data_IF_720034441866
#
_entry.id   IF_720034441866
#
_cell.length_a   1.000
_cell.length_b   1.000
_cell.length_c   1.000
_cell.angle_alpha   90.00
_cell.angle_beta   90.00
_cell.angle_gamma   90.00
#
_symmetry.space_group_name_H-M   'P 1'
#
loop_
_entity.id
_entity.type
_entity.pdbx_description
1 polymer ?
#
# COMPACT_ATOMS: atom_id res chain seq x y z
N UNK A 1 16.28 61.22 -9.41
CA UNK A 1 16.98 60.74 -8.13
C UNK A 1 15.55 59.37 -8.37
N UNK A 2 17.12 58.19 -8.35
CA UNK A 2 16.07 57.16 -8.61
C UNK A 2 16.56 55.84 -7.78
N UNK A 3 15.48 55.80 -6.60
CA UNK A 3 15.41 54.40 -5.77
C UNK A 3 15.21 53.19 -6.34
N UNK A 4 16.61 52.30 -6.32
CA UNK A 4 16.18 51.20 -6.64
C UNK A 4 15.67 50.08 -5.00
N UNK A 5 14.80 49.71 -5.35
CA UNK A 5 14.28 48.80 -3.89
C UNK A 5 14.78 47.57 -3.43
N UNK A 6 15.70 47.00 -2.48
CA UNK A 6 16.38 46.01 -2.13
C UNK A 6 15.54 44.67 -2.64
N UNK A 7 15.76 43.64 -2.74
CA UNK A 7 15.30 42.45 -3.09
C UNK A 7 14.90 41.85 -1.61
N UNK A 8 13.62 41.89 -1.36
CA UNK A 8 13.06 40.56 0.40
C UNK A 8 13.48 39.48 0.05
N UNK A 9 14.50 38.68 0.75
CA UNK A 9 15.37 37.81 1.08
C UNK A 9 13.81 36.65 1.20
N UNK A 10 13.47 35.98 0.63
CA UNK A 10 12.33 34.90 1.01
C UNK A 10 12.90 34.15 1.78
N UNK A 11 12.70 33.69 3.41
CA UNK A 11 12.87 33.25 4.42
C UNK A 11 12.52 31.00 4.15
N UNK A 12 13.63 30.28 3.62
CA UNK A 12 13.63 28.81 3.74
C UNK A 12 12.61 28.46 4.79
N UNK A 13 11.52 27.97 4.44
CA UNK A 13 10.83 27.29 5.98
C UNK A 13 11.93 25.85 5.66
N UNK A 14 12.04 25.44 6.98
CA UNK A 14 12.93 24.30 7.30
C UNK A 14 12.35 23.23 6.81
N UNK A 15 12.67 22.30 5.83
CA UNK A 15 12.05 21.05 5.46
C UNK A 15 12.09 20.13 6.70
N UNK A 16 11.28 19.84 6.98
CA UNK A 16 11.59 18.61 8.36
C UNK A 16 11.62 17.38 7.61
N UNK A 17 13.32 16.86 8.30
CA UNK A 17 13.70 15.63 7.56
C UNK A 17 13.04 14.60 8.17
N UNK A 18 12.60 13.80 6.90
CA UNK A 18 11.86 12.43 7.28
C UNK A 18 12.73 11.58 7.58
N UNK A 19 12.52 11.56 8.77
CA UNK A 19 12.97 9.97 9.81
C UNK A 19 12.92 9.29 9.55
N UNK A 20 14.27 8.37 8.68
CA UNK A 20 14.57 6.94 7.93
C UNK A 20 14.10 6.11 8.89
N UNK A 21 13.27 4.85 8.82
CA UNK A 21 13.49 3.62 8.96
C UNK A 21 13.30 3.62 10.48
N UNK A 22 12.42 3.34 10.69
CA UNK A 22 11.43 2.77 12.48
C UNK A 22 11.85 1.38 12.11
N UNK A 23 12.69 1.12 13.02
CA UNK A 23 12.63 -0.43 13.07
C UNK A 23 11.47 -1.23 12.96
N UNK A 24 11.39 -2.49 12.31
CA UNK A 24 10.00 -3.07 12.82
C UNK A 24 10.25 -4.16 14.21
N UNK A 25 9.43 -3.97 14.59
CA UNK A 25 9.01 -4.71 16.07
C UNK A 25 8.54 -6.06 15.83
N UNK A 26 8.66 -6.99 16.34
CA UNK A 26 8.16 -8.00 16.35
C UNK A 26 7.29 -8.65 17.88
N UNK A 27 7.54 -7.51 18.40
CA UNK A 27 6.18 -7.54 19.74
C UNK A 27 4.94 -6.64 19.66
N UNK A 28 3.84 -7.19 19.61
CA UNK A 28 2.67 -6.73 19.34
C UNK A 28 2.39 -5.65 20.00
N UNK A 29 2.24 -4.57 19.94
CA UNK A 29 1.52 -3.42 20.76
C UNK A 29 0.36 -3.73 21.59
N UNK A 30 -0.02 -3.42 22.31
CA UNK A 30 -1.47 -3.51 23.29
C UNK A 30 -2.89 -3.32 22.25
N UNK A 31 -3.83 -4.07 21.95
CA UNK A 31 -4.95 -4.00 21.32
C UNK A 31 -4.39 -3.76 19.36
N UNK A 32 -3.66 -4.39 19.23
CA UNK A 32 -2.92 -4.55 17.62
C UNK A 32 -3.49 -6.15 17.58
N UNK A 33 -3.38 -6.54 16.27
CA UNK A 33 -3.78 -7.88 15.73
C UNK A 33 -2.36 -8.66 15.87
N UNK A 34 -2.30 -10.33 16.22
CA UNK A 34 -1.03 -10.89 16.59
C UNK A 34 -0.45 -11.36 15.91
N UNK A 35 0.47 -11.62 15.60
CA UNK A 35 1.69 -11.60 14.03
C UNK A 35 1.05 -12.81 13.79
N UNK A 36 1.90 -13.23 12.47
CA UNK A 36 1.63 -14.52 11.72
C UNK A 36 0.38 -14.47 11.33
N UNK A 37 -0.92 -13.95 11.23
CA UNK A 37 -2.05 -13.81 10.56
C UNK A 37 -1.89 -13.57 8.79
N UNK A 38 -2.11 -14.33 8.13
CA UNK A 38 -2.14 -14.67 6.35
C UNK A 38 -3.44 -14.53 6.24
N UNK A 39 -4.12 -14.10 4.99
CA UNK A 39 -4.35 -14.37 3.92
C UNK A 39 -4.09 -13.96 2.59
N UNK A 40 -4.84 -15.23 1.66
CA UNK A 40 -4.54 -14.22 0.41
C UNK A 40 -5.74 -14.48 -0.83
N UNK A 41 -6.02 -13.82 -1.82
CA UNK A 41 -6.93 -13.79 -2.62
C UNK A 41 -6.48 -14.38 -3.80
N UNK A 42 -7.62 -14.86 -5.04
CA UNK A 42 -6.87 -15.31 -5.81
C UNK A 42 -8.20 -15.05 -7.32
N UNK A 43 -7.28 -14.67 -8.36
CA UNK A 43 -8.49 -14.45 -9.38
C UNK A 43 -7.83 -14.51 -10.78
N UNK A 44 -8.78 -14.65 -11.92
CA UNK A 44 -8.05 -14.90 -13.08
C UNK A 44 -7.75 -13.27 -13.81
N UNK A 45 -6.78 -12.61 -14.08
CA UNK A 45 -6.40 -11.64 -15.12
C UNK A 45 -7.52 -11.30 -15.89
N UNK A 46 -8.54 -10.16 -15.58
CA UNK A 46 -9.25 -9.42 -16.45
C UNK A 46 -8.39 -8.75 -17.48
N UNK A 47 -9.31 -8.48 -18.48
CA UNK A 47 -8.53 -7.20 -19.38
C UNK A 47 -8.32 -5.58 -18.87
N UNK A 48 -9.02 -5.43 -18.03
CA UNK A 48 -9.19 -3.94 -17.16
C UNK A 48 -8.20 -4.03 -16.61
N UNK A 49 -7.03 -4.81 -15.95
CA UNK A 49 -6.12 -5.23 -14.86
C UNK A 49 -5.02 -5.45 -16.11
N UNK A 50 -4.84 -5.22 -17.04
CA UNK A 50 -3.35 -5.92 -18.02
C UNK A 50 -2.95 -4.06 -17.92
N UNK A 51 -1.46 -3.73 -18.58
CA UNK A 51 -0.64 -2.72 -18.82
C UNK A 51 -2.01 -2.00 -20.14
N UNK A 52 -2.80 -2.99 -20.76
CA UNK A 52 -3.41 -2.70 -22.84
C UNK A 52 -4.63 -1.47 -21.72
N UNK A 53 -4.84 -1.87 -20.48
CA UNK A 53 -5.89 -1.35 -20.75
C UNK A 53 -5.72 0.98 -20.12
N UNK A 54 -4.44 0.71 -20.16
CA UNK A 54 -4.05 2.05 -19.76
C UNK A 54 -4.02 2.83 -21.19
N UNK A 55 -2.98 1.94 -22.23
CA UNK A 55 -2.87 2.11 -23.94
C UNK A 55 -3.07 0.74 -24.60
N UNK A 56 -3.97 0.29 -25.62
CA UNK A 56 -4.33 -0.35 -26.61
C UNK A 56 -2.40 -0.56 -27.31
N UNK A 57 -1.52 -0.19 -27.31
CA UNK A 57 -0.48 -0.78 -27.85
C UNK A 57 0.21 -1.53 -26.75
N UNK A 58 0.31 -1.56 -25.87
CA UNK A 58 0.79 -2.39 -25.06
C UNK A 58 0.46 -3.71 -24.84
N UNK A 59 1.24 -4.68 -24.50
CA UNK A 59 0.81 -6.17 -24.43
C UNK A 59 -0.07 -6.05 -23.22
N UNK A 60 -0.96 -7.35 -23.41
CA UNK A 60 -2.09 -7.55 -22.41
C UNK A 60 -1.37 -8.41 -21.19
N UNK A 61 -0.59 -7.71 -20.42
CA UNK A 61 -0.30 -8.35 -19.11
C UNK A 61 -0.51 -7.64 -18.37
N UNK A 62 -0.56 -8.73 -16.93
CA UNK A 62 -0.86 -8.16 -15.46
C UNK A 62 -0.23 -6.85 -15.37
N UNK A 63 -0.88 -5.63 -14.86
CA UNK A 63 -0.55 -4.49 -14.00
C UNK A 63 0.13 -4.44 -13.21
N UNK A 64 1.12 -4.01 -12.72
CA UNK A 64 1.83 -3.57 -11.50
C UNK A 64 0.43 -2.94 -10.33
N UNK A 65 -0.29 -2.06 -10.75
CA UNK A 65 -1.22 -1.63 -9.68
C UNK A 65 -2.05 -2.42 -9.01
N UNK A 66 -2.77 -3.34 -10.71
CA UNK A 66 -3.57 -4.22 -10.26
C UNK A 66 -2.80 -5.51 -9.20
N UNK A 67 -1.81 -6.26 -9.20
CA UNK A 67 -0.81 -6.94 -8.44
C UNK A 67 -0.62 -6.48 -7.13
N UNK A 68 -0.75 -5.01 -6.94
CA UNK A 68 -0.22 -4.66 -5.67
C UNK A 68 -1.67 -4.48 -5.53
N UNK A 69 -2.83 -4.17 -5.73
CA UNK A 69 -4.20 -4.16 -5.28
C UNK A 69 -4.64 -5.53 -4.62
N UNK A 70 -4.14 -6.26 -5.36
CA UNK A 70 -4.50 -8.20 -4.76
C UNK A 70 -3.60 -8.02 -3.52
N UNK A 71 -2.11 -8.15 -3.37
CA UNK A 71 -1.64 -8.37 -2.51
C UNK A 71 -1.94 -7.13 -1.02
N UNK A 72 -2.89 -5.66 -1.29
CA UNK A 72 -3.51 -5.31 -0.40
C UNK A 72 -4.53 -5.86 0.08
N UNK A 73 -5.09 -6.19 -0.61
CA UNK A 73 -6.58 -6.61 -0.29
C UNK A 73 -6.65 -8.11 0.74
N UNK A 74 -5.36 -8.69 0.37
CA UNK A 74 -5.33 -10.12 1.13
C UNK A 74 -4.80 -9.30 2.55
N UNK A 75 -3.83 -8.09 2.45
CA UNK A 75 -3.17 -8.06 4.01
C UNK A 75 -4.28 -7.17 4.53
N UNK A 76 -5.03 -7.05 3.80
CA UNK A 76 -6.45 -6.36 4.42
C UNK A 76 -7.38 -7.55 5.10
N UNK A 77 -7.40 -8.40 4.61
CA UNK A 77 -8.32 -9.72 5.00
C UNK A 77 -7.81 -10.53 5.99
N UNK A 78 -6.30 -10.77 6.02
CA UNK A 78 -5.75 -10.83 6.72
C UNK A 78 -6.17 -10.57 8.25
N UNK A 79 -6.03 -9.71 8.48
CA UNK A 79 -6.51 -9.18 10.23
C UNK A 79 -7.78 -8.26 10.36
N UNK A 80 -8.37 -8.43 9.58
CA UNK A 80 -9.98 -8.06 9.37
C UNK A 80 -10.48 -8.92 10.81
N UNK A 81 -10.34 -9.74 11.00
CA UNK A 81 -10.86 -10.76 12.13
C UNK A 81 -10.49 -10.23 14.18
N UNK A 82 -9.47 -9.75 13.65
CA UNK A 82 -8.96 -9.00 15.11
C UNK A 82 -8.82 -7.64 15.19
N UNK A 83 -9.84 -6.89 14.16
CA UNK A 83 -9.88 -5.64 14.39
C UNK A 83 -10.60 -5.02 15.45
N UNK A 84 -10.61 -4.14 16.21
CA UNK A 84 -12.16 -3.54 16.71
C UNK A 84 -13.30 -3.32 15.43
N UNK A 85 -14.57 -3.41 16.32
CA UNK A 85 -15.60 -3.27 15.94
C UNK A 85 -15.71 -1.98 14.81
N UNK A 86 -16.11 -2.28 13.24
CA UNK A 86 -15.99 -1.12 12.65
C UNK A 86 -14.73 -0.54 12.06
N UNK A 87 -13.75 -1.06 12.42
CA UNK A 87 -12.38 -0.88 12.41
C UNK A 87 -11.91 -1.29 10.99
N UNK A 88 -11.15 -0.81 9.91
CA UNK A 88 -10.70 -1.25 8.67
C UNK A 88 -8.86 -0.84 8.35
N UNK A 89 -8.44 -1.39 8.08
CA UNK A 89 -6.74 -1.23 7.38
C UNK A 89 -6.71 -0.31 6.25
N UNK A 90 -5.79 0.52 5.86
CA UNK A 90 -5.98 1.24 4.81
C UNK A 90 -4.36 1.29 4.57
N UNK A 91 -3.65 1.48 3.38
CA UNK A 91 -2.27 0.86 2.86
C UNK A 91 -1.80 2.42 3.39
N UNK A 92 -0.14 1.98 3.41
CA UNK A 92 0.04 3.38 4.31
C UNK A 92 1.44 3.85 3.03
N UNK A 93 2.53 2.53 3.18
CA UNK A 93 3.55 2.56 2.48
C UNK A 93 3.68 0.98 1.36
N UNK A 94 4.11 1.11 0.21
CA UNK A 94 4.37 0.26 -0.35
C UNK A 94 6.00 -0.22 -1.10
N UNK A 95 6.60 -0.93 -0.69
CA UNK A 95 7.62 -1.49 -1.51
C UNK A 95 8.09 -2.58 -1.86
N UNK A 96 7.17 -2.84 -3.14
CA UNK A 96 7.29 -4.45 -4.14
C UNK A 96 7.98 -4.11 -5.73
N UNK A 97 8.47 -5.21 -5.67
CA UNK A 97 9.14 -5.52 -7.08
C UNK A 97 8.13 -6.16 -7.81
N UNK A 98 7.57 -6.05 -8.99
CA UNK A 98 7.46 -6.36 -9.90
C UNK A 98 8.28 -7.49 -10.15
N UNK A 99 8.21 -8.92 -10.64
CA UNK A 99 9.69 -9.58 -11.07
C UNK A 99 9.45 -10.21 -12.64
N UNK A 100 7.92 -10.43 -12.86
CA UNK A 100 7.56 -11.34 -13.81
C UNK A 100 6.28 -11.15 -14.39
N UNK A 101 5.96 -11.14 -15.95
CA UNK A 101 5.04 -10.63 -16.67
C UNK A 101 4.00 -11.91 -16.58
N UNK A 102 2.45 -12.02 -16.61
CA UNK A 102 1.44 -12.72 -16.85
C UNK A 102 0.74 -12.37 -18.03
N UNK A 103 0.29 -12.73 -18.65
CA UNK A 103 -1.20 -12.53 -19.63
C UNK A 103 -2.68 -12.68 -19.30
N UNK A 104 -3.59 -11.79 -19.98
CA UNK A 104 -4.74 -11.48 -19.54
C UNK A 104 -4.94 -13.33 -19.62
N UNK A 105 -5.91 -13.49 -18.52
CA UNK A 105 -6.70 -14.99 -18.70
C UNK A 105 -5.54 -15.70 -17.48
N UNK A 106 -4.82 -15.48 -17.15
CA UNK A 106 -3.97 -16.04 -16.17
C UNK A 106 -4.52 -16.22 -15.04
N UNK A 107 -4.21 -17.27 -14.15
CA UNK A 107 -4.82 -17.30 -12.76
C UNK A 107 -3.29 -16.73 -12.07
N UNK A 108 -3.77 -15.85 -10.80
CA UNK A 108 -2.82 -14.86 -9.92
C UNK A 108 -3.43 -14.95 -8.59
N UNK A 109 -2.68 -15.50 -7.76
CA UNK A 109 -2.91 -15.60 -6.12
C UNK A 109 -1.88 -14.51 -5.67
N UNK A 110 -2.10 -14.04 -4.72
CA UNK A 110 -1.95 -13.19 -4.04
C UNK A 110 -1.94 -13.57 -2.74
N UNK A 111 -0.77 -13.05 -1.77
CA UNK A 111 -0.70 -13.52 -0.30
C UNK A 111 -0.11 -12.93 0.66
N UNK A 112 -0.32 -12.71 1.58
CA UNK A 112 0.21 -11.61 2.90
C UNK A 112 -0.24 -12.08 4.36
N UNK A 113 0.94 -12.03 4.78
CA UNK A 113 1.31 -12.31 6.19
C UNK A 113 1.51 -11.11 7.29
N UNK A 114 1.34 -11.09 8.29
CA UNK A 114 1.14 -9.81 8.91
C UNK A 114 2.97 -10.50 9.97
N UNK A 115 4.07 -9.41 9.70
CA UNK A 115 5.70 -9.93 10.38
C UNK A 115 6.08 -8.91 11.46
N UNK A 116 5.32 -8.02 11.64
CA UNK A 116 5.89 -6.80 12.20
C UNK A 116 4.91 -5.86 12.52
N UNK A 117 5.49 -4.73 13.41
CA UNK A 117 4.55 -3.39 13.37
C UNK A 117 6.23 -2.31 13.07
N UNK A 118 5.41 -1.32 12.78
CA UNK A 118 6.50 -0.12 12.80
C UNK A 118 5.91 1.12 13.07
N UNK A 119 5.52 1.32 14.54
CA UNK A 119 4.52 2.38 15.33
C UNK A 119 3.83 1.61 15.42
N UNK A 120 2.64 2.79 15.14
CA UNK A 120 0.86 2.05 14.79
C UNK A 120 0.68 1.54 13.46
N UNK A 121 1.96 1.13 12.54
CA UNK A 121 1.93 0.66 11.23
C UNK A 121 1.85 -0.71 11.33
N UNK A 122 0.96 -1.81 10.71
CA UNK A 122 0.86 -3.36 10.44
C UNK A 122 1.95 -3.33 9.51
N UNK A 123 3.01 -4.06 9.56
CA UNK A 123 4.16 -4.08 8.54
C UNK A 123 3.70 -5.69 8.12
N UNK A 124 3.54 -6.01 6.52
CA UNK A 124 3.00 -7.82 5.91
C UNK A 124 4.17 -7.45 4.83
N UNK A 125 4.93 -8.97 4.62
CA UNK A 125 5.12 -9.55 3.60
C UNK A 125 4.01 -9.92 2.79
N UNK A 126 4.36 -9.41 1.51
CA UNK A 126 3.36 -9.89 0.68
C UNK A 126 4.08 -10.16 -0.82
N UNK A 127 3.49 -11.46 -1.44
CA UNK A 127 3.74 -12.61 -2.52
C UNK A 127 2.66 -12.30 -3.93
N UNK A 128 2.94 -12.05 -4.76
CA UNK A 128 2.10 -13.04 -6.09
C UNK A 128 2.71 -13.93 -6.88
N UNK A 129 1.95 -14.93 -6.64
CA UNK A 129 2.37 -15.77 -7.92
C UNK A 129 1.26 -16.13 -8.76
N UNK A 130 1.90 -16.71 -10.16
CA UNK A 130 1.32 -17.87 -10.79
C UNK A 130 1.83 -18.97 -11.04
N UNK A 131 0.79 -20.30 -10.20
CA UNK A 131 1.44 -21.80 -10.29
C UNK A 131 2.69 -21.34 -9.67
N UNK A 132 3.77 -21.73 -10.14
CA UNK A 132 5.24 -21.54 -9.37
C UNK A 132 5.86 -20.72 -9.31
N UNK A 133 5.35 -19.90 -10.64
CA UNK A 133 6.10 -18.88 -10.91
C UNK A 133 5.93 -17.08 -9.91
N UNK A 134 6.87 -16.92 -9.41
CA UNK A 134 6.44 -15.63 -8.85
C UNK A 134 6.88 -14.37 -9.25
N UNK A 135 5.99 -13.74 -9.36
CA UNK A 135 5.13 -12.45 -9.84
C UNK A 135 5.94 -11.55 -10.00
N UNK A 136 5.54 -11.02 -8.11
CA UNK A 136 5.91 -10.22 -7.14
C UNK A 136 6.18 -10.32 -5.69
N UNK A 137 6.95 -9.69 -5.14
CA UNK A 137 7.03 -9.83 -3.83
C UNK A 137 7.63 -8.61 -3.02
N UNK A 138 7.55 -8.24 -1.65
CA UNK A 138 7.73 -6.85 -1.00
C UNK A 138 6.96 -7.10 0.64
N UNK A 139 7.01 -5.80 0.45
CA UNK A 139 6.64 -5.31 2.01
C UNK A 139 5.32 -4.40 1.69
N UNK A 140 3.87 -4.31 2.74
CA UNK A 140 3.31 -3.19 2.52
C UNK A 140 2.76 -3.10 3.92
N UNK A 141 2.90 -1.59 4.39
CA UNK A 141 2.82 -0.85 5.81
C UNK A 141 0.89 -0.46 5.90
N UNK A 142 0.23 -1.08 6.75
CA UNK A 142 -1.08 -0.59 6.85
C UNK A 142 -1.59 0.22 7.83
N UNK A 143 -2.09 0.99 8.04
CA UNK A 143 -2.81 1.65 9.45
C UNK A 143 -4.12 1.22 9.82
N UNK A 144 -4.45 0.86 10.65
CA UNK A 144 -5.86 0.56 11.39
C UNK A 144 -6.68 2.01 11.59
N UNK A 145 -7.82 2.39 11.09
CA UNK A 145 -8.65 3.59 11.08
C UNK A 145 -10.37 3.23 11.11
N UNK A 146 -10.80 4.13 11.54
CA UNK A 146 -12.07 4.18 11.79
C UNK A 146 -13.16 5.23 10.51
N UNK A 147 -13.98 4.76 9.45
CA UNK A 147 -13.94 4.80 8.04
C UNK A 147 -14.43 6.22 8.42
N UNK A 148 -15.34 6.36 9.45
CA UNK A 148 -16.56 7.81 9.17
C UNK A 148 -15.50 8.94 9.59
N UNK A 149 -14.46 8.53 10.82
CA UNK A 149 -13.59 10.16 10.94
C UNK A 149 -12.76 10.41 10.12
N UNK A 150 -12.34 9.40 9.56
CA UNK A 150 -11.55 9.43 8.33
C UNK A 150 -12.42 9.95 6.74
N UNK A 151 -13.12 10.19 6.64
CA UNK A 151 -13.95 10.22 4.99
C UNK A 151 -13.98 11.78 5.81
N UNK A 152 -14.52 12.22 7.46
CA UNK A 152 -14.37 13.67 7.25
C UNK A 152 -13.47 14.31 6.78
N UNK A 153 -11.97 13.73 7.50
CA UNK A 153 -10.90 14.36 7.34
C UNK A 153 -10.42 14.89 6.24
N UNK A 154 -10.58 13.83 4.82
CA UNK A 154 -10.23 13.51 3.90
C UNK A 154 -11.11 15.09 2.66
N UNK A 155 -12.74 14.98 3.16
CA UNK A 155 -13.53 15.75 2.50
C UNK A 155 -12.85 17.14 2.89
N UNK A 156 -12.26 17.95 3.81
CA UNK A 156 -12.03 18.99 5.15
C UNK A 156 -10.63 19.35 3.30
N UNK A 157 -9.96 18.64 3.03
CA UNK A 157 -8.57 18.99 2.25
C UNK A 157 -8.86 19.35 0.74
N UNK A 158 -10.50 19.10 0.43
CA UNK A 158 -10.91 19.99 -0.68
C UNK A 158 -11.73 21.45 -0.72
N UNK A 159 -11.37 22.08 -0.14
CA UNK A 159 -11.82 23.66 0.63
C UNK A 159 -10.81 24.67 0.66
N UNK A 160 -9.64 23.74 0.79
CA UNK A 160 -8.23 24.69 1.38
C UNK A 160 -8.08 25.40 0.20
#
# INVERSE_FOLDING_TARGET
MNRRAKPRKRSARPTKKVKRSATISHAAPAGMPRLGLESAVQSVVPREWTIAAFDPRLPAVLSTPAMIGMMEVAAAQAVQPELPAGSITVGTRIEVDHLKAVTEGATVRAAARLVGYQGRFLVFEVEARSGDLVLGRGKVLRAIIEPQPFQVRAAAVKNS
#
